data_IF_327394634982
#
_entry.id   IF_327394634982
#
_cell.length_a   1.000
_cell.length_b   1.000
_cell.length_c   1.000
_cell.angle_alpha   90.00
_cell.angle_beta   90.00
_cell.angle_gamma   90.00
#
_symmetry.space_group_name_H-M   'P 1'
#
loop_
_entity.id
_entity.type
_entity.pdbx_description
1 polymer ?
#
# COMPACT_ATOMS: atom_id res chain seq x y z
N UNK A 1 0.75 -2.05 -1.77
CA UNK A 1 1.04 -2.76 -3.14
C UNK A 1 2.81 -1.75 -3.45
N UNK A 2 3.29 -0.91 -3.03
CA UNK A 2 4.31 -0.50 -3.31
C UNK A 2 5.66 -1.23 -2.84
N UNK A 3 4.71 -2.60 -2.36
CA UNK A 3 6.56 -3.14 -1.80
C UNK A 3 6.54 -4.33 -2.59
N UNK A 4 5.72 -4.60 -4.13
CA UNK A 4 6.27 -5.39 -5.03
C UNK A 4 6.75 -5.03 -6.33
N UNK A 5 6.72 -3.44 -6.46
CA UNK A 5 7.48 -2.54 -7.68
C UNK A 5 8.91 -2.64 -7.60
N UNK A 6 9.30 -3.08 -6.50
CA UNK A 6 10.65 -3.38 -6.16
C UNK A 6 11.67 -4.17 -7.29
N UNK A 7 10.54 -5.36 -7.08
CA UNK A 7 11.13 -6.34 -8.00
C UNK A 7 11.36 -6.32 -9.44
N UNK A 8 10.31 -5.52 -10.12
CA UNK A 8 9.87 -5.20 -11.26
C UNK A 8 11.26 -4.12 -11.85
N UNK A 9 12.00 -3.20 -10.78
CA UNK A 9 12.48 -2.87 -11.11
C UNK A 9 14.29 -3.36 -11.13
N UNK A 10 14.55 -4.25 -9.82
CA UNK A 10 15.73 -5.26 -9.61
C UNK A 10 15.59 -6.04 -11.11
N UNK A 11 14.41 -6.69 -11.54
CA UNK A 11 14.34 -7.80 -13.02
C UNK A 11 14.89 -6.92 -13.99
N UNK A 12 14.61 -5.51 -14.38
CA UNK A 12 14.88 -4.40 -15.31
C UNK A 12 16.22 -4.34 -15.09
N UNK A 13 16.96 -3.95 -14.05
CA UNK A 13 18.16 -4.02 -14.10
C UNK A 13 19.29 -5.02 -14.12
N UNK A 14 18.46 -6.15 -13.76
CA UNK A 14 19.26 -7.15 -13.88
C UNK A 14 19.58 -7.81 -15.39
N UNK A 15 18.44 -7.58 -15.95
CA UNK A 15 18.07 -7.59 -17.96
C UNK A 15 19.34 -6.83 -18.45
N UNK A 16 19.13 -5.53 -18.14
CA UNK A 16 20.18 -4.40 -18.39
C UNK A 16 21.59 -5.01 -18.37
N UNK A 17 22.05 -4.99 -16.62
CA UNK A 17 23.33 -5.98 -16.62
C UNK A 17 23.67 -6.77 -17.34
N UNK A 18 22.71 -8.10 -17.39
CA UNK A 18 23.07 -9.17 -18.82
C UNK A 18 23.17 -8.85 -20.28
N UNK A 19 22.24 -7.29 -20.43
CA UNK A 19 22.88 -7.44 -22.17
C UNK A 19 23.77 -6.50 -22.00
N UNK A 20 24.44 -5.92 -21.42
CA UNK A 20 25.83 -5.07 -21.14
C UNK A 20 26.80 -6.29 -20.88
N UNK A 21 26.96 -7.26 -20.81
CA UNK A 21 27.81 -8.00 -20.47
C UNK A 21 28.47 -8.75 -21.62
N UNK A 22 29.93 -8.85 -21.80
CA UNK A 22 30.52 -9.59 -23.01
C UNK A 22 29.71 -10.38 -23.12
N UNK A 23 29.92 -10.92 -24.72
CA UNK A 23 29.00 -12.00 -25.45
C UNK A 23 28.96 -13.20 -24.59
N UNK A 24 30.62 -13.42 -24.75
CA UNK A 24 30.77 -14.72 -24.05
C UNK A 24 30.64 -15.04 -22.37
N UNK A 25 30.36 -14.27 -21.58
CA UNK A 25 29.43 -14.37 -20.06
C UNK A 25 28.05 -13.97 -20.02
N UNK A 26 27.87 -13.45 -21.42
CA UNK A 26 26.10 -13.33 -21.37
C UNK A 26 25.40 -14.31 -20.99
N UNK A 27 25.61 -15.48 -21.43
CA UNK A 27 24.76 -16.60 -21.41
C UNK A 27 24.95 -17.60 -20.02
N UNK A 28 26.19 -17.29 -19.55
CA UNK A 28 26.28 -17.59 -18.07
C UNK A 28 25.69 -16.72 -17.01
N UNK A 29 25.59 -15.28 -17.37
CA UNK A 29 25.52 -14.67 -16.38
C UNK A 29 23.18 -14.99 -16.58
N UNK A 30 22.48 -15.00 -17.50
CA UNK A 30 21.67 -15.26 -17.35
C UNK A 30 20.90 -16.23 -16.93
N UNK A 31 21.99 -17.85 -17.29
CA UNK A 31 21.65 -19.16 -16.85
C UNK A 31 21.75 -18.95 -14.80
N UNK A 32 22.68 -18.25 -14.66
CA UNK A 32 23.07 -18.15 -13.13
C UNK A 32 21.61 -17.61 -12.51
N UNK A 33 21.55 -16.17 -13.28
CA UNK A 33 20.31 -15.27 -13.07
C UNK A 33 18.73 -16.59 -13.39
N UNK A 34 18.49 -17.24 -14.10
CA UNK A 34 17.56 -18.26 -13.92
C UNK A 34 17.89 -19.36 -12.75
N UNK A 35 18.82 -19.87 -12.54
CA UNK A 35 18.95 -20.29 -11.03
C UNK A 35 18.69 -19.48 -10.00
N UNK A 36 19.54 -18.50 -9.89
CA UNK A 36 18.79 -17.83 -8.78
C UNK A 36 17.34 -17.94 -8.47
N UNK A 37 16.60 -17.14 -9.71
CA UNK A 37 14.86 -17.44 -9.56
C UNK A 37 14.31 -18.15 -9.50
N UNK A 38 15.20 -19.76 -9.93
CA UNK A 38 14.41 -20.63 -9.12
C UNK A 38 14.56 -21.13 -7.82
N UNK A 39 15.86 -20.98 -7.43
CA UNK A 39 15.95 -21.36 -6.19
C UNK A 39 15.16 -20.10 -5.33
N UNK A 40 15.10 -18.76 -5.72
CA UNK A 40 14.17 -18.02 -4.92
C UNK A 40 12.82 -18.09 -4.85
N UNK A 41 12.44 -18.33 -5.91
CA UNK A 41 10.79 -18.84 -6.12
C UNK A 41 10.73 -20.34 -5.54
N UNK A 42 11.24 -21.11 -5.60
CA UNK A 42 11.29 -22.56 -4.45
C UNK A 42 10.93 -21.84 -2.88
N UNK A 43 12.18 -21.04 -2.65
CA UNK A 43 12.15 -20.72 -1.43
C UNK A 43 11.06 -20.24 -1.00
N UNK A 44 10.60 -19.12 -1.38
CA UNK A 44 9.63 -18.37 -1.50
C UNK A 44 8.02 -18.75 -1.87
N UNK A 45 8.08 -20.17 -2.03
CA UNK A 45 6.87 -20.69 -2.75
C UNK A 45 5.65 -20.82 -1.12
N UNK A 46 6.11 -21.42 -0.09
CA UNK A 46 5.16 -21.67 0.84
C UNK A 46 4.53 -20.30 1.16
N UNK A 47 4.97 -18.83 1.08
CA UNK A 47 4.41 -17.83 1.29
C UNK A 47 3.67 -17.28 -0.05
N UNK A 48 4.25 -17.54 -1.33
CA UNK A 48 3.92 -16.79 -2.35
C UNK A 48 2.78 -18.03 -3.47
N UNK A 49 3.08 -19.15 -3.02
CA UNK A 49 2.13 -20.37 -3.32
C UNK A 49 0.41 -20.13 -2.91
N UNK A 50 -0.03 -19.58 -1.78
CA UNK A 50 -1.08 -19.41 -1.13
C UNK A 50 -1.58 -18.30 -1.38
N UNK A 51 -0.84 -17.16 -2.11
CA UNK A 51 -1.32 -15.92 -2.48
C UNK A 51 -1.73 -16.15 -3.94
N UNK A 52 -0.39 -16.98 -5.11
CA UNK A 52 -0.82 -17.32 -6.27
C UNK A 52 -2.52 -18.40 -6.37
N UNK A 53 -2.48 -19.36 -5.29
CA UNK A 53 -3.92 -19.81 -5.01
C UNK A 53 -4.96 -18.88 -5.29
N UNK A 54 -4.56 -17.95 -3.99
CA UNK A 54 -6.07 -17.64 -4.19
C UNK A 54 -6.12 -16.13 -5.43
N UNK A 55 -4.99 -15.66 -5.59
CA UNK A 55 -5.93 -14.93 -7.22
C UNK A 55 -5.95 -15.95 -8.30
N UNK A 56 -5.56 -17.67 -8.23
CA UNK A 56 -6.23 -18.21 -8.85
C UNK A 56 -7.73 -18.20 -9.21
N UNK A 57 -7.65 -18.83 -7.87
CA UNK A 57 -9.36 -18.84 -7.38
C UNK A 57 -10.37 -17.79 -7.53
N UNK A 58 -9.86 -16.69 -6.69
CA UNK A 58 -10.90 -15.42 -6.51
C UNK A 58 -10.62 -14.12 -7.31
N UNK A 59 -9.80 -14.59 -8.81
CA UNK A 59 -9.25 -13.43 -9.68
C UNK A 59 -8.35 -12.37 -8.29
N UNK A 60 -8.38 -11.41 -9.45
CA UNK A 60 -7.39 -10.20 -9.17
C UNK A 60 -7.98 -8.93 -9.56
N UNK A 61 -8.26 -8.06 -8.91
CA UNK A 61 -8.25 -6.61 -8.82
C UNK A 61 -7.29 -5.63 -8.92
N UNK A 62 -6.83 -5.16 -9.66
CA UNK A 62 -5.55 -4.34 -9.72
C UNK A 62 -6.10 -2.50 -9.10
N UNK A 63 -6.74 -2.20 -8.37
CA UNK A 63 -7.67 -0.97 -8.42
C UNK A 63 -6.61 0.30 -8.47
N UNK A 64 -5.07 -0.22 -7.98
CA UNK A 64 -3.41 1.02 -8.22
C UNK A 64 -3.58 1.56 -9.83
N UNK A 65 -4.60 1.01 -10.71
CA UNK A 65 -4.25 1.02 -12.11
C UNK A 65 -5.77 2.31 -12.23
N UNK A 66 -6.62 2.16 -11.04
CA UNK A 66 -7.81 2.50 -11.27
C UNK A 66 -7.63 4.22 -10.44
N UNK A 67 -6.28 4.48 -9.52
CA UNK A 67 -6.07 5.65 -8.91
C UNK A 67 -5.14 6.73 -9.99
N UNK A 68 -5.38 5.89 -11.20
CA UNK A 68 -4.03 7.22 -12.08
C UNK A 68 -4.46 8.21 -12.13
N UNK A 69 -3.43 8.77 -12.05
CA UNK A 69 -4.36 10.86 -12.17
C UNK A 69 -2.69 11.04 -13.48
N UNK A 70 -3.24 12.25 -14.06
CA UNK A 70 -2.11 12.60 -15.35
C UNK A 70 -1.19 13.35 -14.15
N UNK A 71 -1.21 13.99 -13.32
CA UNK A 71 -0.47 14.30 -12.51
C UNK A 71 0.72 13.27 -12.51
N UNK A 72 0.43 12.02 -11.71
CA UNK A 72 1.61 11.01 -12.08
C UNK A 72 2.41 10.70 -13.23
N UNK A 73 1.67 11.04 -14.14
CA UNK A 73 2.99 10.97 -15.26
C UNK A 73 4.29 11.94 -15.99
N UNK A 74 4.44 13.46 -14.75
CA UNK A 74 4.96 13.79 -14.40
C UNK A 74 6.68 13.66 -14.04
N UNK A 75 7.34 13.43 -15.34
CA UNK A 75 8.47 13.10 -15.12
C UNK A 75 9.36 13.78 -14.19
N UNK A 76 9.02 13.19 -12.65
CA UNK A 76 9.61 13.84 -12.04
C UNK A 76 11.32 14.26 -12.12
N UNK A 77 12.31 15.05 -11.77
CA UNK A 77 13.54 14.80 -12.20
C UNK A 77 14.22 15.50 -10.71
N UNK A 78 14.00 14.63 -9.33
CA UNK A 78 14.77 15.68 -8.21
C UNK A 78 16.45 16.21 -8.19
N UNK A 79 16.95 15.57 -9.10
CA UNK A 79 17.86 16.62 -9.34
C UNK A 79 18.58 17.20 -9.66
N UNK A 80 17.21 17.91 -10.72
CA UNK A 80 17.55 18.71 -11.44
C UNK A 80 16.20 20.02 -10.83
N UNK A 81 15.16 19.89 -10.20
CA UNK A 81 15.03 20.67 -9.23
C UNK A 81 15.65 21.27 -7.92
N UNK A 82 16.29 22.50 -8.32
CA UNK A 82 17.73 23.04 -7.58
C UNK A 82 17.11 23.34 -6.70
N UNK A 83 15.67 23.05 -5.80
CA UNK A 83 14.85 24.04 -4.91
C UNK A 83 15.44 24.06 -3.61
N UNK A 84 16.00 23.00 -2.90
CA UNK A 84 16.94 22.52 -2.04
C UNK A 84 17.80 21.82 -1.94
N UNK A 85 18.81 21.88 -0.88
CA UNK A 85 19.86 21.00 -0.46
C UNK A 85 19.76 19.75 -0.51
N UNK A 86 18.76 18.92 -0.42
CA UNK A 86 18.42 17.41 -0.73
C UNK A 86 18.70 17.56 -2.17
N UNK A 87 18.02 18.53 -3.40
CA UNK A 87 18.02 18.64 -4.53
C UNK A 87 19.70 18.27 -5.04
N UNK A 88 20.43 19.12 -4.20
CA UNK A 88 21.72 19.24 -4.76
C UNK A 88 22.63 18.54 -4.22
N UNK A 89 22.28 16.94 -2.84
CA UNK A 89 22.47 15.63 -2.72
C UNK A 89 22.52 14.95 -4.12
N UNK A 90 21.36 14.79 -4.50
CA UNK A 90 20.80 13.98 -5.40
C UNK A 90 21.67 14.55 -6.28
N UNK A 91 22.06 15.81 -7.18
CA UNK A 91 22.85 15.89 -7.96
C UNK A 91 24.10 15.88 -8.47
N UNK A 92 24.85 15.89 -7.17
CA UNK A 92 25.84 15.31 -6.63
C UNK A 92 26.13 14.32 -6.81
N UNK A 93 25.15 13.42 -6.26
CA UNK A 93 25.06 11.79 -6.22
C UNK A 93 24.86 11.05 -7.92
N UNK A 94 24.04 12.14 -8.64
CA UNK A 94 24.27 11.47 -10.61
C UNK A 94 25.64 12.03 -10.41
N UNK A 95 26.12 12.70 -10.42
CA UNK A 95 27.39 13.21 -10.81
C UNK A 95 28.53 12.13 -10.37
N UNK A 96 28.77 12.31 -9.32
CA UNK A 96 29.40 11.00 -8.88
C UNK A 96 29.38 8.99 -9.70
N UNK A 97 27.84 9.22 -9.65
CA UNK A 97 27.78 7.79 -10.13
C UNK A 97 28.06 7.63 -11.98
N UNK A 98 27.87 8.94 -12.21
CA UNK A 98 28.31 8.83 -14.40
C UNK A 98 29.94 9.29 -14.11
N UNK A 99 30.46 9.95 -13.13
CA UNK A 99 32.00 10.05 -13.30
C UNK A 99 32.71 8.57 -12.62
N UNK A 100 32.32 8.16 -11.64
CA UNK A 100 32.81 6.49 -11.52
C UNK A 100 32.13 5.36 -11.99
N UNK A 101 31.55 5.83 -13.12
CA UNK A 101 30.95 4.98 -13.81
C UNK A 101 31.67 3.51 -14.46
N UNK A 102 32.89 3.64 -14.40
CA UNK A 102 33.95 2.41 -14.72
C UNK A 102 34.12 1.20 -13.03
N UNK A 103 33.61 2.12 -11.81
CA UNK A 103 33.77 1.19 -10.50
C UNK A 103 32.21 0.48 -10.94
N UNK A 104 32.29 -0.97 -10.66
CA UNK A 104 31.21 -1.62 -10.67
C UNK A 104 29.81 -1.75 -9.82
N UNK A 105 30.34 -0.57 -8.66
CA UNK A 105 28.95 -0.38 -7.77
C UNK A 105 28.36 1.07 -8.39
N UNK A 106 29.06 1.87 -8.57
CA UNK A 106 28.56 3.18 -9.84
C UNK A 106 27.50 2.63 -10.67
N UNK A 107 28.50 1.60 -11.49
CA UNK A 107 28.02 1.23 -12.84
C UNK A 107 26.49 0.14 -12.54
N UNK A 108 26.15 -0.53 -11.50
CA UNK A 108 25.08 -0.76 -10.90
C UNK A 108 23.81 -0.17 -10.61
N UNK A 109 24.53 0.78 -9.95
CA UNK A 109 23.53 2.19 -9.42
C UNK A 109 22.69 2.46 -10.92
N UNK A 110 23.60 2.89 -11.59
CA UNK A 110 23.16 3.82 -13.00
C UNK A 110 21.89 3.26 -13.35
N UNK A 111 22.44 1.67 -13.38
CA UNK A 111 21.67 0.43 -14.02
C UNK A 111 20.25 0.70 -13.05
N UNK A 112 20.46 0.15 -11.92
CA UNK A 112 19.06 0.73 -11.14
C UNK A 112 18.26 1.92 -11.14
N UNK A 113 18.78 3.09 -11.29
CA UNK A 113 18.73 4.14 -11.66
C UNK A 113 17.81 4.45 -12.86
N UNK A 114 18.04 3.69 -14.03
CA UNK A 114 17.63 3.49 -15.35
C UNK A 114 16.18 2.75 -15.32
N UNK A 115 16.15 1.40 -14.53
CA UNK A 115 14.58 1.24 -14.85
C UNK A 115 14.10 1.76 -14.16
N UNK A 116 13.85 3.43 -13.27
CA UNK A 116 12.78 4.10 -12.59
C UNK A 116 12.13 4.78 -14.17
N UNK A 117 13.33 5.18 -15.04
CA UNK A 117 12.79 5.64 -16.36
C UNK A 117 12.26 5.14 -17.47
N UNK A 118 12.80 3.58 -17.47
CA UNK A 118 12.10 2.55 -18.54
C UNK A 118 11.57 2.42 -17.86
N UNK A 119 10.57 2.35 -16.88
CA UNK A 119 9.16 1.94 -16.32
C UNK A 119 8.17 3.16 -16.26
N UNK A 120 8.96 4.42 -16.10
CA UNK A 120 8.04 5.19 -16.79
C UNK A 120 8.02 5.61 -17.83
N UNK A 121 8.85 5.13 -19.22
CA UNK A 121 8.42 5.72 -20.36
C UNK A 121 7.66 4.31 -21.36
N UNK A 122 7.54 2.53 -20.50
CA UNK A 122 6.93 1.75 -20.59
C UNK A 122 5.32 1.91 -20.42
N UNK A 123 5.61 2.66 -19.07
CA UNK A 123 3.74 2.59 -18.89
C UNK A 123 3.36 4.01 -19.58
N UNK A 124 4.22 4.83 -19.74
CA UNK A 124 3.57 5.70 -20.98
C UNK A 124 3.01 5.28 -22.15
N UNK A 125 3.71 4.27 -23.15
CA UNK A 125 3.62 3.45 -24.01
C UNK A 125 2.50 2.88 -23.85
N UNK A 126 2.36 2.19 -22.85
CA UNK A 126 1.12 1.09 -22.34
C UNK A 126 0.01 2.34 -22.35
N UNK A 127 -0.07 3.71 -21.87
CA UNK A 127 -1.36 4.17 -22.00
C UNK A 127 -1.64 4.83 -23.43
N UNK A 128 -0.35 4.97 -24.19
CA UNK A 128 -0.69 5.49 -25.78
C UNK A 128 -0.87 4.39 -26.56
N UNK A 129 -0.83 2.99 -26.46
CA UNK A 129 -1.31 2.05 -27.13
C UNK A 129 -2.35 1.41 -26.79
N UNK A 130 -2.86 1.24 -25.34
CA UNK A 130 -3.82 0.13 -25.06
C UNK A 130 -4.96 1.09 -24.17
N UNK A 131 -4.45 2.72 -23.99
CA UNK A 131 -5.31 3.61 -23.11
C UNK A 131 -5.48 2.96 -21.82
N UNK A 132 -4.24 2.29 -21.57
CA UNK A 132 -4.82 1.60 -20.04
C UNK A 132 -3.34 1.64 -19.00
N UNK A 133 -3.75 2.88 -17.88
CA UNK A 133 -2.90 2.79 -17.09
C UNK A 133 -1.59 1.41 -16.44
N UNK A 134 -0.56 1.30 -16.89
CA UNK A 134 0.13 0.79 -16.40
C UNK A 134 0.62 0.57 -14.87
N UNK A 135 0.02 0.47 -14.06
CA UNK A 135 0.22 0.60 -12.33
C UNK A 135 0.53 2.17 -12.00
N UNK A 136 0.53 2.27 -10.79
CA UNK A 136 0.71 3.80 -10.63
C UNK A 136 2.62 4.11 -10.57
N UNK A 137 2.78 5.16 -11.27
CA UNK A 137 3.94 5.75 -11.52
C UNK A 137 4.90 6.17 -10.51
N UNK A 138 4.82 5.47 -9.02
CA UNK A 138 4.97 6.18 -7.60
C UNK A 138 6.62 5.87 -7.93
N UNK A 139 6.86 4.63 -8.26
CA UNK A 139 8.82 3.89 -7.85
C UNK A 139 9.96 5.23 -8.29
N UNK A 140 8.92 5.74 -9.00
CA UNK A 140 10.16 7.21 -9.47
C UNK A 140 10.15 7.94 -8.58
N UNK A 141 9.39 8.36 -7.63
CA UNK A 141 9.06 9.31 -6.29
C UNK A 141 10.20 8.63 -5.02
N UNK A 142 10.31 7.13 -5.09
CA UNK A 142 11.45 6.96 -3.90
C UNK A 142 12.36 5.96 -4.74
N UNK A 143 12.38 5.33 -5.74
CA UNK A 143 13.68 4.55 -6.15
C UNK A 143 14.72 5.47 -6.64
N UNK A 144 14.03 6.62 -7.57
CA UNK A 144 15.33 7.33 -7.92
C UNK A 144 15.70 8.29 -6.87
N UNK A 145 15.34 8.99 -6.18
CA UNK A 145 15.51 9.28 -4.67
C UNK A 145 16.66 9.01 -4.08
N UNK A 146 16.13 7.31 -3.72
CA UNK A 146 17.21 6.24 -3.09
C UNK A 146 18.22 5.98 -3.52
N UNK A 147 18.46 5.33 -4.57
CA UNK A 147 19.73 5.43 -5.99
C UNK A 147 20.97 6.57 -5.78
N UNK A 148 20.07 7.87 -5.85
CA UNK A 148 21.04 9.06 -6.05
C UNK A 148 21.50 9.49 -4.47
N UNK A 149 20.78 9.06 -3.64
CA UNK A 149 21.49 9.27 -2.08
C UNK A 149 22.37 8.03 -2.01
N UNK A 150 22.31 6.85 -2.62
CA UNK A 150 23.72 6.04 -2.52
C UNK A 150 24.74 6.06 -2.92
N UNK A 151 24.37 6.89 -4.29
CA UNK A 151 25.20 7.52 -5.06
C UNK A 151 26.03 8.29 -4.70
N UNK A 152 25.43 9.22 -3.78
CA UNK A 152 25.95 10.92 -3.25
C UNK A 152 26.87 10.21 -2.04
N UNK A 153 26.48 9.30 -1.20
CA UNK A 153 27.56 8.14 -0.27
C UNK A 153 28.46 8.03 -0.50
N UNK A 154 28.05 7.59 -2.18
CA UNK A 154 29.14 6.88 -2.93
C UNK A 154 30.21 8.25 -3.20
N UNK A 155 29.97 8.99 -4.16
CA UNK A 155 30.82 9.96 -4.06
C UNK A 155 31.67 10.57 -2.74
N UNK A 156 30.68 10.46 -1.80
CA UNK A 156 31.41 11.55 -0.62
C UNK A 156 32.82 10.16 -0.19
N UNK A 157 32.46 9.02 -0.19
CA UNK A 157 33.43 8.12 0.30
C UNK A 157 34.58 8.13 -0.50
N UNK A 158 34.59 7.76 -1.86
CA UNK A 158 35.57 8.46 -2.81
C UNK A 158 36.51 9.54 -2.05
N UNK A 159 35.61 10.70 -2.22
CA UNK A 159 36.21 12.17 -1.68
C UNK A 159 36.98 12.11 -0.27
N UNK A 160 36.68 11.30 0.33
CA UNK A 160 36.80 10.62 1.66
C UNK A 160 38.37 10.56 1.84
N UNK A 161 38.42 8.77 0.81
CA UNK A 161 39.28 8.27 0.43
C UNK A 161 40.96 8.94 -0.05
N UNK A 162 39.92 9.87 -1.19
CA UNK A 162 41.34 10.70 -2.33
C UNK A 162 41.97 11.73 -0.94
N UNK A 163 41.65 12.17 -0.05
CA UNK A 163 42.05 13.65 0.48
C UNK A 163 42.58 12.27 2.04
N UNK A 164 42.65 11.03 1.79
CA UNK A 164 43.13 10.32 2.95
C UNK A 164 42.27 10.39 4.36
N UNK A 165 41.38 10.96 4.74
CA UNK A 165 40.96 11.53 5.97
C UNK A 165 41.18 10.34 7.30
N UNK A 166 40.57 9.00 6.72
CA UNK A 166 41.13 7.94 7.99
C UNK A 166 42.41 8.15 8.57
N UNK A 167 43.32 8.79 7.45
CA UNK A 167 44.83 9.20 8.42
C UNK A 167 44.81 10.04 9.47
N UNK A 168 43.74 10.78 9.11
CA UNK A 168 43.51 11.46 10.15
C UNK A 168 42.44 12.26 11.15
N UNK A 169 42.49 10.62 12.29
CA UNK A 169 42.00 10.58 12.74
C UNK A 169 40.72 11.36 13.81
N UNK A 170 41.12 12.76 14.00
CA UNK A 170 40.61 13.69 14.88
C UNK A 170 39.76 14.02 13.76
N UNK A 171 40.11 14.50 12.46
CA UNK A 171 39.25 15.01 11.63
C UNK A 171 37.99 14.12 11.00
N UNK A 172 38.43 13.06 11.08
CA UNK A 172 37.74 11.89 10.53
C UNK A 172 36.36 11.46 11.92
N UNK A 173 36.88 11.49 13.08
CA UNK A 173 35.89 11.53 14.31
C UNK A 173 34.93 12.41 13.69
N UNK A 174 35.51 14.00 13.83
CA UNK A 174 34.80 15.19 13.90
C UNK A 174 33.54 15.36 13.10
N UNK A 175 34.07 15.01 11.74
CA UNK A 175 33.03 14.70 10.75
C UNK A 175 32.24 13.62 10.54
N UNK A 176 32.91 12.10 11.25
CA UNK A 176 31.70 11.70 11.58
C UNK A 176 30.43 11.93 12.79
N UNK A 177 31.25 12.39 13.53
CA UNK A 177 29.67 13.08 14.98
C UNK A 177 29.24 14.15 14.45
N UNK A 178 29.33 14.50 13.11
CA UNK A 178 28.68 16.24 12.79
C UNK A 178 27.52 15.33 11.69
N UNK A 179 28.11 14.22 11.19
CA UNK A 179 26.70 13.65 10.28
C UNK A 179 26.31 12.53 11.34
N UNK A 180 26.40 12.29 12.11
CA UNK A 180 25.66 11.67 12.73
C UNK A 180 25.20 12.99 13.60
N UNK A 181 24.87 14.14 14.30
CA UNK A 181 24.07 14.69 14.56
C UNK A 181 23.42 15.43 13.60
N UNK A 182 23.97 15.34 12.39
CA UNK A 182 22.71 15.31 11.28
C UNK A 182 21.31 14.63 10.83
N UNK A 183 22.18 13.16 11.39
CA UNK A 183 21.38 12.28 11.11
C UNK A 183 20.14 12.30 12.04
N UNK A 184 20.36 12.52 12.75
CA UNK A 184 19.82 12.80 14.26
C UNK A 184 18.88 13.65 14.26
N UNK A 185 19.23 15.12 13.95
CA UNK A 185 18.59 16.27 13.72
C UNK A 185 17.49 16.22 12.57
N UNK A 186 17.79 15.15 11.83
CA UNK A 186 16.58 15.14 10.54
C UNK A 186 16.16 13.62 10.83
N UNK A 187 16.51 12.71 11.75
CA UNK A 187 15.74 11.24 12.26
C UNK A 187 14.32 11.68 12.44
N UNK A 188 13.33 10.44 12.14
CA UNK A 188 12.14 10.24 12.24
C UNK A 188 11.78 10.92 13.62
N UNK A 189 12.94 10.42 14.80
CA UNK A 189 12.78 9.98 15.87
C UNK A 189 12.59 11.54 16.84
N UNK A 190 13.39 12.99 16.23
CA UNK A 190 13.84 13.65 16.42
C UNK A 190 12.96 15.05 16.08
N UNK A 191 12.92 15.33 14.82
CA UNK A 191 11.62 16.07 14.11
C UNK A 191 10.06 15.41 13.92
N UNK A 192 10.20 14.24 13.48
CA UNK A 192 8.83 13.59 13.24
C UNK A 192 8.01 13.39 14.48
N UNK A 193 8.64 12.84 15.65
CA UNK A 193 7.91 11.84 16.74
C UNK A 193 7.71 13.13 17.93
N UNK A 194 8.53 14.49 17.88
CA UNK A 194 8.24 15.38 18.71
C UNK A 194 7.17 16.74 18.56
N UNK A 195 6.93 16.51 16.99
CA UNK A 195 5.85 17.50 16.46
C UNK A 195 4.76 17.18 17.17
N UNK A 196 4.38 18.34 17.92
CA UNK A 196 3.15 18.88 18.54
C UNK A 196 1.83 17.97 17.79
N UNK A 197 1.90 18.40 16.60
CA UNK A 197 0.55 18.19 15.84
C UNK A 197 0.56 16.21 16.24
N UNK A 198 1.86 15.82 15.46
CA UNK A 198 2.06 14.35 15.48
C UNK A 198 2.02 13.25 16.76
N UNK A 199 2.28 14.74 18.12
CA UNK A 199 2.21 13.84 19.24
C UNK A 199 0.71 13.74 20.18
N UNK A 200 0.15 14.84 19.78
CA UNK A 200 -1.22 14.52 19.89
C UNK A 200 -1.96 13.79 18.94
N UNK A 201 -1.83 13.31 17.54
CA UNK A 201 -2.64 12.58 17.16
C UNK A 201 -2.21 11.27 17.49
N UNK A 202 -1.01 10.72 17.94
CA UNK A 202 -0.41 9.67 18.46
C UNK A 202 -1.15 9.70 20.22
N UNK A 203 -1.29 10.58 20.53
CA UNK A 203 -1.87 10.54 22.12
C UNK A 203 -3.70 9.86 21.75
N UNK A 204 -4.59 10.49 20.36
CA UNK A 204 -5.51 10.58 20.42
C UNK A 204 -5.65 8.97 19.49
N UNK A 205 -4.81 8.48 18.79
CA UNK A 205 -4.95 7.14 18.30
C UNK A 205 -4.37 5.66 19.14
N UNK A 206 -3.68 6.16 20.19
CA UNK A 206 -3.81 5.26 21.48
C UNK A 206 -5.26 5.54 22.42
N UNK A 207 -6.34 6.29 22.12
CA UNK A 207 -7.19 5.93 22.97
C UNK A 207 -8.20 5.94 22.10
N UNK A 208 -8.59 4.30 22.54
CA UNK A 208 -9.27 3.64 22.08
C UNK A 208 -11.28 4.25 22.32
N UNK A 209 -11.90 4.45 21.35
CA UNK A 209 -13.00 5.14 21.46
C UNK A 209 -13.76 3.98 22.36
N UNK A 210 -14.73 4.95 23.81
CA UNK A 210 -15.23 3.96 24.49
C UNK A 210 -16.04 3.40 23.79
N UNK A 211 -17.07 3.99 22.97
CA UNK A 211 -18.17 3.56 22.04
C UNK A 211 -17.68 2.08 21.70
N UNK A 212 -16.46 2.07 20.76
CA UNK A 212 -15.90 0.81 20.03
C UNK A 212 -15.68 -0.17 21.30
N UNK A 213 -15.37 -0.13 22.28
CA UNK A 213 -14.65 -1.14 23.55
C UNK A 213 -15.88 -1.49 24.19
N UNK A 214 -17.07 -0.91 23.79
CA UNK A 214 -18.31 -1.73 24.52
C UNK A 214 -18.70 -2.53 23.61
N UNK A 215 -18.67 -1.84 22.37
CA UNK A 215 -19.17 -2.79 21.27
C UNK A 215 -18.21 -3.93 21.10
N UNK A 216 -16.93 -3.92 20.81
CA UNK A 216 -15.77 -4.81 21.02
C UNK A 216 -16.39 -6.21 22.26
N UNK A 217 -16.29 -5.59 23.19
CA UNK A 217 -16.99 -6.51 25.06
C UNK A 217 -18.60 -7.27 24.05
N UNK A 218 -19.59 -6.27 23.62
CA UNK A 218 -20.62 -7.26 23.28
C UNK A 218 -20.59 -8.45 22.01
N UNK A 219 -19.43 -8.02 21.31
CA UNK A 219 -19.53 -9.28 20.12
C UNK A 219 -18.22 -10.19 20.64
N UNK A 220 -17.30 -10.12 21.59
CA UNK A 220 -16.82 -10.97 21.73
C UNK A 220 -17.21 -12.01 22.93
N UNK A 221 -18.60 -11.54 23.72
CA UNK A 221 -19.79 -12.14 24.46
C UNK A 221 -20.59 -12.90 23.26
N UNK A 222 -20.44 -12.33 21.97
CA UNK A 222 -21.75 -12.67 21.10
C UNK A 222 -21.30 -13.33 19.71
N UNK A 223 -20.65 -14.37 19.83
CA UNK A 223 -19.51 -14.48 18.41
C UNK A 223 -20.89 -15.16 17.46
N UNK A 224 -20.56 -15.00 15.92
CA UNK A 224 -20.87 -15.76 15.15
C UNK A 224 -20.23 -17.00 14.92
N UNK A 225 -20.60 -17.98 13.95
CA UNK A 225 -19.88 -18.79 13.48
C UNK A 225 -19.00 -18.49 12.59
N UNK A 226 -17.80 -18.79 12.39
CA UNK A 226 -16.54 -18.68 12.23
C UNK A 226 -16.85 -18.70 10.37
N UNK A 227 -17.73 -19.18 9.23
CA UNK A 227 -17.84 -19.11 8.21
C UNK A 227 -19.29 -17.94 7.80
N UNK A 228 -19.66 -17.37 9.07
CA UNK A 228 -20.99 -16.61 8.95
C UNK A 228 -20.17 -14.87 8.56
N UNK A 229 -20.31 -14.18 7.71
CA UNK A 229 -20.03 -13.02 7.50
C UNK A 229 -20.74 -11.83 8.33
N UNK A 230 -20.21 -11.06 8.46
CA UNK A 230 -20.56 -9.54 9.14
C UNK A 230 -20.39 -8.49 8.38
N UNK A 231 -21.65 -7.75 7.92
CA UNK A 231 -21.54 -6.26 7.38
C UNK A 231 -21.25 -5.12 8.19
N UNK A 232 -19.55 -4.90 8.28
CA UNK A 232 -19.55 -3.37 9.21
C UNK A 232 -18.51 -2.56 8.54
N UNK A 233 -18.17 -1.27 8.85
CA UNK A 233 -16.99 -0.36 8.32
C UNK A 233 -17.01 0.19 9.19
N UNK A 234 -16.44 -0.69 10.11
CA UNK A 234 -15.58 0.54 11.90
C UNK A 234 -14.33 0.12 11.36
N UNK A 235 -13.32 0.77 11.36
CA UNK A 235 -11.91 0.41 11.22
C UNK A 235 -11.21 -0.67 12.09
N UNK A 236 -11.64 0.59 13.63
CA UNK A 236 -10.73 -0.15 14.74
C UNK A 236 -11.51 -1.19 15.34
N UNK A 237 -12.68 -1.89 15.06
CA UNK A 237 -13.78 -2.70 15.19
C UNK A 237 -12.71 -4.55 15.01
N UNK A 238 -12.24 -4.56 13.32
CA UNK A 238 -11.14 -5.57 13.31
C UNK A 238 -10.22 -5.65 13.83
N UNK A 239 -9.46 -4.48 14.31
CA UNK A 239 -8.30 -4.69 14.81
C UNK A 239 -8.46 -5.61 16.40
N UNK A 240 -9.64 -5.51 16.98
CA UNK A 240 -10.15 -5.62 18.62
C UNK A 240 -10.93 -7.66 18.42
N UNK A 241 -11.57 -7.62 17.43
CA UNK A 241 -12.79 -8.61 17.03
C UNK A 241 -12.58 -9.88 16.27
N UNK A 242 -12.25 -10.82 16.04
CA UNK A 242 -12.17 -11.49 14.63
C UNK A 242 -13.49 -11.72 14.27
N UNK A 243 -13.81 -10.34 13.61
CA UNK A 243 -15.02 -10.72 12.60
C UNK A 243 -14.26 -11.20 11.06
N UNK A 244 -15.31 -12.03 10.26
CA UNK A 244 -15.50 -12.10 9.19
C UNK A 244 -16.32 -11.36 8.27
N UNK A 245 -15.56 -10.18 8.05
CA UNK A 245 -15.98 -9.15 7.37
C UNK A 245 -16.84 -9.36 6.11
N UNK A 246 -17.76 -9.09 5.43
CA UNK A 246 -18.17 -9.07 4.19
C UNK A 246 -17.32 -8.28 3.01
N UNK A 247 -17.00 -7.10 3.75
CA UNK A 247 -15.97 -6.30 2.93
C UNK A 247 -15.44 -5.33 3.83
N UNK A 248 -14.28 -5.12 3.65
CA UNK A 248 -13.14 -4.20 4.27
C UNK A 248 -14.14 -2.56 4.31
N UNK A 249 -13.97 -1.58 5.12
CA UNK A 249 -14.15 -0.36 4.71
C UNK A 249 -13.33 0.41 3.71
N UNK A 250 -12.03 0.26 3.43
CA UNK A 250 -11.58 0.99 2.55
C UNK A 250 -10.97 0.19 1.50
N UNK A 251 -11.45 0.48 -0.30
CA UNK A 251 -10.45 -0.22 -0.69
C UNK A 251 -9.12 -0.69 -1.40
N UNK A 252 -8.54 0.80 -1.26
CA UNK A 252 -6.87 0.46 -1.14
C UNK A 252 -6.38 -0.13 -0.44
N UNK A 253 -6.45 -0.62 0.73
CA UNK A 253 -6.05 -0.86 1.69
C UNK A 253 -6.58 -2.76 1.81
N UNK A 254 -7.25 -3.13 0.63
CA UNK A 254 -8.22 -4.73 0.19
C UNK A 254 -6.79 -5.53 -0.40
N UNK A 255 -7.49 -6.75 -0.09
CA UNK A 255 -6.03 -7.69 -0.68
C UNK A 255 -7.14 -7.88 -2.35
N UNK A 256 -6.44 -7.95 -3.68
CA UNK A 256 -6.67 -7.93 -4.72
C UNK A 256 -7.81 -9.15 -5.00
N UNK A 257 -7.63 -10.48 -4.06
CA UNK A 257 -8.64 -11.24 -4.24
C UNK A 257 -9.73 -11.16 -3.36
N UNK A 258 -9.61 -10.23 -2.70
CA UNK A 258 -10.86 -9.58 -1.87
C UNK A 258 -12.33 -9.45 -2.68
N UNK A 259 -12.10 -9.18 -3.86
CA UNK A 259 -12.94 -8.91 -5.19
C UNK A 259 -14.00 -8.01 -4.82
N UNK A 260 -13.16 -6.51 -3.74
CA UNK A 260 -13.84 -5.17 -3.76
C UNK A 260 -15.27 -4.87 -4.24
N UNK A 261 -14.63 -4.73 -5.56
CA UNK A 261 -15.98 -3.66 -6.36
C UNK A 261 -17.51 -4.74 -6.64
N UNK A 262 -17.07 -5.98 -6.71
CA UNK A 262 -18.43 -7.33 -6.68
C UNK A 262 -18.96 -7.14 -4.83
N UNK A 263 -18.34 -6.96 -4.31
CA UNK A 263 -18.71 -7.39 -2.76
C UNK A 263 -19.72 -5.83 -2.12
N UNK A 264 -18.77 -4.43 -2.73
CA UNK A 264 -19.14 -2.90 -2.99
C UNK A 264 -20.68 -3.20 -3.63
N UNK A 265 -20.79 -3.26 -4.96
CA UNK A 265 -22.00 -3.18 -5.55
C UNK A 265 -23.23 -4.35 -5.13
N UNK A 266 -22.95 -5.41 -4.55
CA UNK A 266 -23.72 -6.36 -3.94
C UNK A 266 -24.09 -5.60 -2.30
N UNK A 267 -23.46 -4.90 -1.79
CA UNK A 267 -24.13 -3.58 -0.11
C UNK A 267 -24.59 -2.65 -0.75
N UNK A 268 -24.22 -1.79 -2.22
CA UNK A 268 -25.32 -1.45 -2.77
C UNK A 268 -26.67 -1.79 -3.22
N UNK A 269 -26.30 -3.05 -3.51
CA UNK A 269 -27.94 -3.53 -3.60
C UNK A 269 -28.85 -4.20 -2.45
N UNK A 270 -28.22 -4.56 -1.61
CA UNK A 270 -28.68 -4.55 -0.43
C UNK A 270 -29.55 -3.33 0.12
N UNK A 271 -29.36 -1.99 -0.06
CA UNK A 271 -29.33 -1.10 0.23
C UNK A 271 -30.55 -0.63 -0.87
N UNK A 272 -30.58 -0.84 -1.60
CA UNK A 272 -32.21 -0.61 -2.84
C UNK A 272 -33.34 -1.31 -2.38
N UNK A 273 -33.47 -2.12 -1.53
CA UNK A 273 -34.30 -2.95 -1.30
C UNK A 273 -35.45 -2.19 -0.50
N UNK A 274 -36.43 -2.61 -0.79
CA UNK A 274 -38.26 -1.76 -0.74
C UNK A 274 -38.46 -2.01 0.67
N UNK A 275 -38.42 -3.81 0.79
CA UNK A 275 -38.80 -4.11 1.90
C UNK A 275 -38.17 -4.88 2.76
N UNK A 276 -38.78 -5.32 4.07
CA UNK A 276 -37.41 -6.18 4.62
C UNK A 276 -37.62 -7.50 3.83
N UNK A 277 -38.98 -8.00 3.40
CA UNK A 277 -38.43 -9.24 2.93
C UNK A 277 -38.01 -9.57 1.35
N UNK A 278 -38.38 -8.39 0.25
CA UNK A 278 -36.95 -8.40 -0.46
C UNK A 278 -35.57 -8.25 0.56
N UNK A 279 -35.38 -7.04 1.08
CA UNK A 279 -33.53 -7.19 1.97
C UNK A 279 -33.10 -9.02 2.19
N UNK A 280 -34.18 -9.40 2.75
CA UNK A 280 -33.54 -10.85 3.26
C UNK A 280 -33.81 -12.07 2.55
N UNK A 281 -34.43 -11.67 0.93
CA UNK A 281 -34.35 -12.63 -0.07
C UNK A 281 -33.18 -12.14 -0.70
N UNK A 282 -32.16 -11.10 -0.94
CA UNK A 282 -31.68 -10.74 -0.97
C UNK A 282 -29.70 -11.75 -0.26
N UNK A 283 -30.19 -11.04 0.75
CA UNK A 283 -29.41 -11.42 2.05
C UNK A 283 -29.00 -13.32 1.92
N UNK A 284 -30.11 -13.81 1.71
CA UNK A 284 -30.08 -15.31 1.67
C UNK A 284 -29.41 -15.79 0.21
N UNK A 285 -29.36 -14.98 -0.51
CA UNK A 285 -28.95 -14.99 -2.19
C UNK A 285 -27.37 -14.08 -2.18
N UNK A 286 -26.49 -14.06 -0.93
CA UNK A 286 -25.31 -13.76 -0.91
C UNK A 286 -24.27 -14.55 -1.20
N UNK A 287 -23.82 -14.29 -2.38
CA UNK A 287 -22.75 -15.31 -3.45
C UNK A 287 -21.67 -15.42 -2.72
N UNK A 288 -20.86 -14.47 -1.26
CA UNK A 288 -19.50 -15.00 -0.95
C UNK A 288 -19.80 -15.61 0.74
N UNK A 289 -21.23 -16.16 0.85
CA UNK A 289 -21.57 -16.59 2.16
C UNK A 289 -22.89 -16.23 3.07
N UNK A 290 -22.65 -16.80 4.29
CA UNK A 290 -23.92 -16.63 4.76
C UNK A 290 -23.80 -15.51 5.38
N UNK A 291 -24.17 -14.64 5.27
CA UNK A 291 -24.41 -13.12 5.90
C UNK A 291 -25.91 -12.70 7.14
N UNK A 292 -25.09 -13.11 8.34
CA UNK A 292 -25.70 -13.03 9.51
C UNK A 292 -26.13 -11.96 10.32
N UNK A 293 -24.78 -11.30 10.71
CA UNK A 293 -24.98 -10.15 10.94
C UNK A 293 -24.44 -8.63 10.23
N UNK A 294 -25.18 -7.48 11.08
CA UNK A 294 -24.96 -6.27 10.30
C UNK A 294 -24.52 -5.33 11.28
N UNK A 295 -23.51 -4.28 11.38
CA UNK A 295 -23.36 -3.33 12.11
C UNK A 295 -23.07 -2.01 11.62
N UNK A 296 -23.80 -1.23 12.12
CA UNK A 296 -24.09 0.24 11.51
C UNK A 296 -23.81 1.12 12.62
N UNK A 297 -23.48 2.44 12.59
CA UNK A 297 -23.84 3.32 13.18
C UNK A 297 -24.86 3.93 12.72
N UNK A 298 -26.22 4.75 13.10
CA UNK A 298 -27.24 4.92 13.00
C UNK A 298 -28.07 6.08 13.43
N UNK A 299 -28.61 6.63 13.03
CA UNK A 299 -29.53 8.44 13.07
C UNK A 299 -31.38 7.21 13.53
N UNK A 300 -32.43 8.49 13.57
CA UNK A 300 -33.72 7.89 13.78
C UNK A 300 -34.06 7.10 12.66
N UNK A 301 -33.62 7.70 11.19
CA UNK A 301 -33.78 7.53 10.10
C UNK A 301 -33.71 6.34 9.18
N UNK A 302 -32.40 6.42 9.51
CA UNK A 302 -31.23 5.54 8.34
C UNK A 302 -29.80 4.52 9.27
N UNK A 303 -29.25 3.74 8.97
CA UNK A 303 -28.37 2.90 9.08
C UNK A 303 -26.91 3.25 8.07
N UNK A 304 -26.27 3.86 8.72
CA UNK A 304 -25.18 4.14 8.00
C UNK A 304 -23.44 3.54 7.61
N UNK A 305 -22.94 2.84 6.37
CA UNK A 305 -21.93 2.29 6.11
C UNK A 305 -20.96 3.37 5.79
N UNK A 306 -19.54 3.38 5.81
CA UNK A 306 -18.99 4.61 5.36
C UNK A 306 -17.52 3.88 4.81
N UNK A 307 -17.61 4.15 3.35
CA UNK A 307 -16.43 4.08 2.35
C UNK A 307 -15.38 4.92 1.97
N UNK A 308 -14.20 4.01 1.71
CA UNK A 308 -13.36 4.96 1.06
C UNK A 308 -13.30 4.37 0.24
N UNK A 309 -14.09 4.80 -1.38
CA UNK A 309 -13.87 4.62 -2.49
C UNK A 309 -13.14 5.09 -2.97
N UNK A 310 -12.52 4.65 -4.55
CA UNK A 310 -11.59 5.04 -5.40
C UNK A 310 -11.94 6.07 -6.48
N UNK A 311 -11.45 7.29 -6.41
CA UNK A 311 -12.47 8.43 -7.15
C UNK A 311 -11.30 8.50 -8.24
N UNK A 312 -11.28 8.44 -9.62
CA UNK A 312 -10.30 8.94 -10.12
C UNK A 312 -10.09 10.77 -10.25
N UNK A 313 -8.47 10.77 -10.71
CA UNK A 313 -8.36 12.11 -10.39
C UNK A 313 -8.17 12.81 -8.95
N UNK A 314 -9.15 12.51 -7.81
CA UNK A 314 -8.77 12.93 -6.56
C UNK A 314 -8.58 12.25 -5.81
N UNK A 315 -8.28 10.96 -6.06
CA UNK A 315 -7.56 10.12 -5.13
C UNK A 315 -9.05 9.06 -4.45
N UNK A 316 -9.24 9.50 -3.03
CA UNK A 316 -9.77 8.91 -2.73
C UNK A 316 -11.65 9.65 -2.10
N UNK A 317 -12.35 8.90 -2.23
CA UNK A 317 -13.78 9.62 -2.19
C UNK A 317 -14.47 8.56 -0.67
N UNK A 318 -15.13 9.40 0.26
CA UNK A 318 -16.15 8.88 1.02
C UNK A 318 -17.39 9.01 0.30
N UNK A 319 -17.89 7.47 0.14
CA UNK A 319 -18.52 7.19 -0.23
C UNK A 319 -19.86 6.59 1.00
N UNK A 320 -21.09 6.85 1.72
CA UNK A 320 -22.07 6.35 2.85
C UNK A 320 -23.18 5.67 1.95
N UNK A 321 -23.12 4.91 2.09
CA UNK A 321 -24.13 3.79 2.25
C UNK A 321 -25.46 3.93 2.95
N UNK A 322 -26.54 3.97 2.37
CA UNK A 322 -27.68 4.51 3.59
C UNK A 322 -28.83 2.99 3.47
N UNK A 323 -29.11 2.93 4.74
CA UNK A 323 -30.35 1.59 4.67
C UNK A 323 -31.26 2.23 5.61
N UNK A 324 -32.31 2.47 5.18
CA UNK A 324 -33.44 2.65 5.86
C UNK A 324 -33.64 1.83 6.70
N UNK A 325 -34.00 1.92 8.15
CA UNK A 325 -34.35 1.24 9.24
C UNK A 325 -35.19 0.49 9.40
N UNK A 326 -36.26 1.06 8.87
CA UNK A 326 -37.77 0.27 8.82
C UNK A 326 -37.40 -0.97 7.50
N UNK A 327 -36.03 -1.48 7.04
CA UNK A 327 -36.07 -2.62 6.34
C UNK A 327 -35.38 -3.94 7.19
N UNK A 328 -34.55 -2.94 8.45
CA UNK A 328 -34.18 -4.48 10.19
C UNK A 328 -35.42 -4.09 10.96
N UNK A 329 -36.42 -4.98 10.43
CA UNK A 329 -37.49 -5.34 11.13
C UNK A 329 -37.83 -7.08 11.74
N UNK A 330 -38.82 -7.23 13.10
CA UNK A 330 -39.08 -8.55 13.00
C UNK A 330 -39.96 -9.10 12.26
N UNK A 331 -40.57 -9.99 11.74
CA UNK A 331 -39.48 -11.14 12.17
C UNK A 331 -38.18 -11.58 11.55
N UNK A 332 -37.16 -11.05 10.72
CA UNK A 332 -36.29 -11.43 9.53
C UNK A 332 -35.03 -10.57 10.51
N UNK A 333 -35.63 -9.68 11.08
CA UNK A 333 -34.14 -8.82 12.02
C UNK A 333 -34.49 -8.96 13.11
N UNK A 334 -33.23 -8.88 14.10
CA UNK A 334 -33.08 -8.34 15.59
C UNK A 334 -31.87 -7.59 15.67
N UNK A 335 -32.16 -6.95 16.62
CA UNK A 335 -31.65 -5.42 16.68
C UNK A 335 -31.03 -5.85 18.37
N UNK A 336 -29.89 -6.58 18.53
CA UNK A 336 -29.69 -6.83 19.80
C UNK A 336 -28.67 -6.10 20.35
N UNK A 337 -28.31 -5.13 19.88
CA UNK A 337 -27.47 -4.10 20.82
C UNK A 337 -28.19 -2.70 20.15
N UNK A 338 -28.03 -1.76 21.07
CA UNK A 338 -28.04 -0.34 20.36
C UNK A 338 -27.28 0.79 21.65
N UNK A 339 -26.31 1.23 21.01
CA UNK A 339 -25.58 2.10 22.68
C UNK A 339 -24.59 2.99 21.60
N UNK A 340 -24.45 3.87 22.03
CA UNK A 340 -23.45 5.20 21.31
C UNK A 340 -23.55 5.12 20.06
N UNK A 341 -24.97 5.23 19.94
CA UNK A 341 -24.83 5.40 18.33
C UNK A 341 -24.64 3.87 17.07
N UNK A 342 -24.29 3.23 17.32
CA UNK A 342 -23.71 1.59 17.31
C UNK A 342 -25.05 1.06 17.55
N UNK A 343 -24.95 0.09 16.15
CA UNK A 343 -26.03 -1.27 16.35
C UNK A 343 -25.75 -2.41 15.59
N UNK A 344 -25.83 -3.37 16.60
CA UNK A 344 -25.81 -4.84 16.32
C UNK A 344 -27.22 -5.39 15.64
N UNK A 345 -27.64 -5.92 14.32
CA UNK A 345 -28.52 -6.36 13.89
C UNK A 345 -27.87 -7.91 13.46
N UNK A 346 -28.76 -9.05 14.35
CA UNK A 346 -28.93 -10.18 13.68
C UNK A 346 -29.79 -10.93 12.91
N UNK A 347 -29.86 -11.27 11.26
CA UNK A 347 -30.42 -12.10 10.97
C UNK A 347 -31.32 -13.50 11.67
N UNK A 348 -32.58 -13.40 11.49
CA UNK A 348 -33.41 -14.51 11.98
C UNK A 348 -33.60 -15.77 11.14
N UNK A 349 -33.49 -16.87 11.26
CA UNK A 349 -33.88 -17.97 10.26
C UNK A 349 -35.00 -18.49 10.68
#
# INVERSE_FOLDING_TARGET
>A
MTYYLWLAFAAIALIIMGLTEKNNHRLRYFWRLTQTAIVSFIATLPFTGPLLSSYLKNGLESWQTALFTPTGLNLWLPMFQLTSWTNLIFLFGLGALIYYHRDPIARQLLYLFSTAFIWWGGGLLTLLIWHKPFQEFRGFYIWAPTILAMGAAYGLSRIWQHYNLDQKTKTAITLALLGLGLLIAQSFFGFFIDDPTIRNQRIKSKQMDPSIVQLSQYLNNHPLPQDSLTLETVPQLLAIVPINNLIYFNQHNNHPAAIFSKRYNYVQDLATAKSPVELIQKINNCPFGPLERFIFYGDQENYYLYFHVDKFISGLEEKTIKFNRQLFVPPYFQVNYNNLGYYVIDVQK
#
